data_IF_787777044216
#
_entry.id   IF_787777044216
#
_cell.length_a   1.000
_cell.length_b   1.000
_cell.length_c   1.000
_cell.angle_alpha   90.00
_cell.angle_beta   90.00
_cell.angle_gamma   90.00
#
_symmetry.space_group_name_H-M   'P 1'
#
loop_
_entity.id
_entity.type
_entity.pdbx_description
1 polymer ?
#
# COMPACT_ATOMS: atom_id res chain seq x y z
N UNK A 1 -16.03 -10.91 -4.57
CA UNK A 1 -15.61 -8.99 -5.01
C UNK A 1 -16.85 -8.83 -5.47
N UNK A 2 -17.35 -7.28 -4.68
CA UNK A 2 -19.09 -6.41 -5.64
C UNK A 2 -18.01 -6.30 -7.12
N UNK A 3 -19.53 -6.04 -7.60
CA UNK A 3 -19.24 -5.65 -9.01
C UNK A 3 -19.35 -4.12 -9.28
N UNK A 4 -19.80 -3.44 -8.38
CA UNK A 4 -19.53 -1.90 -8.14
C UNK A 4 -18.97 -1.63 -6.57
N UNK A 5 -18.69 -1.02 -6.73
CA UNK A 5 -17.73 -0.84 -5.61
C UNK A 5 -17.56 0.68 -5.30
N UNK A 6 -18.24 1.41 -3.92
CA UNK A 6 -17.77 2.88 -3.63
C UNK A 6 -16.11 3.28 -3.43
N UNK A 7 -15.96 3.81 -3.42
CA UNK A 7 -14.06 4.34 -3.36
C UNK A 7 -14.32 5.73 -3.07
N UNK A 8 -13.25 5.86 -2.53
CA UNK A 8 -12.75 7.34 -1.89
C UNK A 8 -11.34 7.54 -2.28
N UNK A 9 -11.18 8.68 -3.10
CA UNK A 9 -9.51 9.24 -2.79
C UNK A 9 -9.43 11.01 -2.11
N UNK A 10 -8.39 11.06 -0.80
CA UNK A 10 -8.21 12.12 -0.06
C UNK A 10 -6.90 12.52 -1.05
N UNK A 11 -7.90 13.74 -1.12
CA UNK A 11 -6.57 15.00 -2.01
C UNK A 11 -6.83 16.92 -1.89
N UNK A 12 -5.98 17.38 -2.13
CA UNK A 12 -6.51 18.98 -1.71
C UNK A 12 -7.20 19.67 -2.91
N UNK A 13 -7.43 18.49 -3.62
CA UNK A 13 -8.12 19.64 -5.64
C UNK A 13 -9.32 18.57 -5.74
N UNK A 14 -10.45 18.61 -6.05
CA UNK A 14 -11.49 18.26 -6.90
C UNK A 14 -10.68 17.29 -7.92
N UNK A 15 -11.11 16.07 -7.93
CA UNK A 15 -10.38 15.40 -9.14
C UNK A 15 -11.49 14.29 -9.72
N UNK A 16 -12.29 15.10 -11.02
CA UNK A 16 -13.16 14.47 -11.54
C UNK A 16 -13.18 13.42 -12.62
N UNK A 17 -11.64 13.12 -12.88
CA UNK A 17 -11.45 11.61 -13.16
C UNK A 17 -9.88 11.20 -12.70
N UNK A 18 -10.15 10.16 -12.37
CA UNK A 18 -9.02 9.41 -11.78
C UNK A 18 -7.88 9.16 -13.06
N UNK A 19 -6.42 9.29 -12.97
CA UNK A 19 -5.55 9.14 -13.94
C UNK A 19 -4.59 8.03 -13.09
N UNK A 20 -4.04 7.36 -13.28
CA UNK A 20 -3.30 6.46 -13.45
C UNK A 20 -2.30 7.35 -13.83
N UNK A 21 -0.80 7.32 -12.98
CA UNK A 21 0.53 7.53 -13.01
C UNK A 21 0.62 9.10 -12.81
N UNK A 22 -0.57 9.87 -11.95
CA UNK A 22 -0.36 11.38 -11.49
C UNK A 22 0.23 11.51 -10.10
N UNK A 23 0.23 9.91 -9.71
CA UNK A 23 0.88 10.07 -7.75
C UNK A 23 2.21 10.09 -7.60
N UNK A 24 3.07 9.96 -6.68
CA UNK A 24 4.00 9.83 -6.28
C UNK A 24 4.62 8.19 -6.80
N UNK A 25 5.90 7.70 -7.44
CA UNK A 25 6.54 6.75 -8.36
C UNK A 25 6.94 6.01 -6.74
N UNK A 26 7.53 6.64 -5.63
CA UNK A 26 7.25 5.63 -4.41
C UNK A 26 6.69 5.31 -3.31
N UNK A 27 5.30 5.67 -3.54
CA UNK A 27 3.97 4.94 -2.78
C UNK A 27 4.24 3.40 -2.83
N UNK A 28 3.43 2.98 -2.37
CA UNK A 28 3.58 1.80 -0.86
C UNK A 28 3.89 0.39 -2.24
N UNK A 29 2.59 0.67 -3.31
CA UNK A 29 2.12 -0.48 -3.85
C UNK A 29 2.64 0.13 -5.45
N UNK A 30 3.59 1.13 -5.46
CA UNK A 30 4.09 1.97 -6.82
C UNK A 30 3.29 3.25 -7.48
N UNK A 31 3.91 3.77 -8.41
CA UNK A 31 3.04 4.20 -9.17
C UNK A 31 0.90 3.87 -9.40
N UNK A 32 0.57 5.15 -8.92
CA UNK A 32 -0.92 4.57 -9.05
C UNK A 32 -2.10 5.81 -8.48
N UNK A 33 -3.35 5.32 -8.45
CA UNK A 33 -4.01 5.97 -8.26
C UNK A 33 -4.73 5.55 -6.66
N UNK A 34 -4.24 5.88 -5.41
CA UNK A 34 -5.19 5.22 -4.59
C UNK A 34 -6.42 5.73 -3.58
N UNK A 35 -7.08 4.48 -3.63
CA UNK A 35 -8.47 4.49 -2.65
C UNK A 35 -8.24 4.05 -1.53
N UNK A 36 -9.60 4.02 -1.10
CA UNK A 36 -10.13 3.39 -0.14
C UNK A 36 -11.64 3.51 -0.10
N UNK A 37 -12.45 2.18 0.71
CA UNK A 37 -13.52 2.20 0.89
C UNK A 37 -14.15 2.81 1.81
N UNK A 38 -13.12 3.41 3.02
CA UNK A 38 -13.52 4.22 4.32
C UNK A 38 -13.27 5.76 3.63
N UNK A 39 -14.56 6.15 3.86
CA UNK A 39 -14.77 7.95 3.58
C UNK A 39 -13.71 8.65 4.81
N UNK A 40 -13.48 8.49 6.15
CA UNK A 40 -12.82 8.87 6.72
C UNK A 40 -11.52 9.10 7.18
N UNK A 41 -11.09 7.35 6.28
CA UNK A 41 -9.83 7.47 5.75
C UNK A 41 -9.10 7.99 4.81
N UNK A 42 -9.76 8.33 3.84
CA UNK A 42 -10.05 9.01 2.48
C UNK A 42 -9.54 10.21 3.24
N UNK A 43 -10.50 11.07 4.18
CA UNK A 43 -10.46 12.75 4.73
C UNK A 43 -9.16 12.68 5.41
N UNK A 44 -8.47 11.77 6.21
CA UNK A 44 -6.87 11.57 6.58
C UNK A 44 -6.13 12.31 5.74
N UNK A 45 -6.27 11.39 4.57
CA UNK A 45 -5.36 11.54 3.30
C UNK A 45 -5.38 12.71 2.83
N UNK A 46 -6.50 13.79 2.55
CA UNK A 46 -6.76 14.89 1.98
C UNK A 46 -6.15 15.71 3.19
N UNK A 47 -5.40 15.76 4.84
CA UNK A 47 -5.17 16.90 5.39
C UNK A 47 -3.87 16.85 5.48
N UNK A 48 -3.72 18.13 4.89
CA UNK A 48 -2.59 18.67 5.01
C UNK A 48 -2.26 20.32 5.63
N UNK A 49 -2.52 21.05 6.50
CA UNK A 49 -1.94 21.92 7.14
C UNK A 49 -2.77 23.54 6.14
N UNK A 50 -4.27 23.19 6.55
CA UNK A 50 -5.23 24.90 6.61
C UNK A 50 -5.34 24.91 5.04
N UNK A 51 -5.12 23.93 4.27
CA UNK A 51 -6.22 23.62 2.49
C UNK A 51 -7.62 22.98 2.56
N UNK A 52 -8.22 23.57 1.80
CA UNK A 52 -9.17 22.66 1.75
C UNK A 52 -9.11 20.93 0.93
N UNK A 53 -10.32 20.20 1.94
CA UNK A 53 -9.52 18.74 1.42
C UNK A 53 -10.80 18.12 1.07
N UNK A 54 -10.48 17.49 0.18
CA UNK A 54 -12.21 16.46 -0.48
C UNK A 54 -11.58 14.88 -0.26
N UNK A 55 -12.50 14.25 -0.37
CA UNK A 55 -12.66 12.86 -0.21
C UNK A 55 -13.26 12.71 -1.47
N UNK A 56 -13.07 12.67 -2.91
CA UNK A 56 -13.39 12.38 -3.80
C UNK A 56 -14.09 10.68 -4.04
N UNK A 57 -14.98 10.93 -4.26
CA UNK A 57 -16.02 9.69 -4.50
C UNK A 57 -16.20 9.12 -5.96
N UNK A 58 -15.79 7.74 -5.83
CA UNK A 58 -16.01 6.84 -7.08
C UNK A 58 -16.74 5.91 -7.14
N UNK A 59 -17.78 5.41 -8.20
CA UNK A 59 -18.11 4.15 -8.29
C UNK A 59 -16.96 2.90 -9.47
N UNK A 60 -15.99 2.14 -8.78
CA UNK A 60 -15.37 1.11 -9.58
C UNK A 60 -16.21 0.13 -10.05
N UNK A 61 -16.83 0.50 -11.37
CA UNK A 61 -16.97 -1.13 -12.39
C UNK A 61 -15.84 -2.23 -11.98
N UNK A 62 -15.63 -3.02 -11.62
CA UNK A 62 -14.74 -4.42 -11.07
C UNK A 62 -14.65 -5.21 -12.60
N UNK A 63 -16.02 -5.68 -13.05
CA UNK A 63 -16.07 -6.38 -14.22
C UNK A 63 -14.86 -5.87 -15.10
N UNK A 64 -14.59 -7.58 -15.52
CA UNK A 64 -13.11 -7.66 -16.37
C UNK A 64 -12.11 -7.41 -16.16
N UNK A 65 -11.59 -6.35 -14.89
CA UNK A 65 -10.73 -6.06 -14.05
C UNK A 65 -9.66 -7.69 -13.68
N UNK A 66 -8.41 -7.25 -13.61
CA UNK A 66 -7.97 -8.11 -13.34
C UNK A 66 -7.29 -7.42 -11.86
N UNK A 67 -7.53 -8.22 -10.36
CA UNK A 67 -7.43 -7.84 -9.63
C UNK A 67 -6.25 -9.02 -8.58
N UNK A 68 -5.87 -7.99 -7.95
CA UNK A 68 -4.15 -8.59 -6.96
C UNK A 68 -4.93 -8.20 -5.79
N UNK A 69 -5.59 -9.06 -4.86
CA UNK A 69 -5.90 -9.22 -3.53
C UNK A 69 -4.94 -9.52 -2.23
N UNK A 70 -3.78 -8.78 -2.18
CA UNK A 70 -3.10 -9.36 -1.36
C UNK A 70 -3.53 -9.92 -0.03
N UNK A 71 -4.56 -9.68 0.32
CA UNK A 71 -5.30 -10.02 1.41
C UNK A 71 -6.21 -11.46 1.59
N UNK A 72 -5.51 -11.72 0.55
CA UNK A 72 -5.63 -13.57 0.32
C UNK A 72 -4.99 -14.31 1.12
N UNK A 73 -5.23 -15.81 1.66
CA UNK A 73 -5.02 -16.40 2.34
C UNK A 73 -3.57 -17.11 1.82
N UNK A 74 -3.17 -17.06 0.55
CA UNK A 74 -1.68 -17.32 -0.21
C UNK A 74 -0.83 -16.48 -0.21
N UNK A 75 -1.33 -15.34 0.27
CA UNK A 75 -0.23 -13.98 1.07
C UNK A 75 0.07 -14.05 2.07
N UNK A 76 1.00 -13.26 2.42
CA UNK A 76 1.51 -13.11 4.02
C UNK A 76 1.56 -11.32 3.86
N UNK A 77 1.89 -10.97 5.37
CA UNK A 77 2.18 -9.33 5.58
C UNK A 77 3.62 -9.65 5.05
N UNK A 78 4.21 -10.68 4.46
CA UNK A 78 6.14 -10.52 4.17
C UNK A 78 5.89 -10.28 1.88
N UNK A 79 4.69 -10.92 1.80
CA UNK A 79 4.36 -10.72 0.03
C UNK A 79 4.21 -8.86 0.16
N UNK A 80 3.14 -8.49 0.95
CA UNK A 80 3.05 -7.03 1.33
C UNK A 80 4.12 -6.13 1.31
N UNK A 81 5.36 -6.79 2.41
CA UNK A 81 6.56 -5.84 2.82
C UNK A 81 7.20 -5.78 1.89
N UNK A 82 7.65 -6.81 0.74
CA UNK A 82 8.50 -7.27 -0.09
C UNK A 82 8.15 -6.24 -1.16
N UNK A 83 6.53 -5.71 -1.57
CA UNK A 83 6.06 -5.05 -2.32
C UNK A 83 6.45 -3.74 -2.02
N UNK A 84 6.27 -3.21 -0.81
CA UNK A 84 6.46 -1.63 0.08
C UNK A 84 7.96 -2.17 -0.22
N UNK A 85 8.76 -2.56 0.02
CA UNK A 85 10.50 -2.44 -0.26
C UNK A 85 10.97 -1.78 -1.57
N UNK A 86 10.24 -2.40 -2.41
CA UNK A 86 10.86 -2.46 -4.37
C UNK A 86 10.30 -0.72 -3.86
N UNK A 87 9.14 -0.50 -3.29
CA UNK A 87 8.89 0.99 -3.82
C UNK A 87 9.68 2.08 -3.12
N UNK A 88 9.86 1.60 -2.26
CA UNK A 88 10.19 2.90 -1.25
C UNK A 88 11.40 2.32 -1.04
N UNK A 89 12.30 3.25 -0.31
CA UNK A 89 13.54 3.20 0.12
C UNK A 89 13.42 2.94 1.84
N UNK A 90 14.15 2.17 2.21
CA UNK A 90 14.31 2.12 3.18
C UNK A 90 15.82 2.03 4.13
N UNK A 91 16.47 2.59 5.16
CA UNK A 91 18.06 2.35 5.66
C UNK A 91 18.65 0.80 6.07
N UNK A 92 19.27 0.28 5.17
CA UNK A 92 19.83 -1.05 4.89
C UNK A 92 21.22 -0.23 6.20
N UNK A 93 21.47 -0.71 7.64
CA UNK A 93 22.16 -0.75 8.26
C UNK A 93 23.79 -1.63 7.95
N UNK A 94 23.47 -2.74 8.07
CA UNK A 94 23.95 -4.09 7.81
C UNK A 94 23.97 -5.06 7.01
N UNK A 95 24.96 -6.00 7.07
CA UNK A 95 24.86 -7.20 5.93
C UNK A 95 23.96 -8.23 6.42
N UNK A 96 23.00 -8.15 7.44
CA UNK A 96 22.04 -8.99 7.44
C UNK A 96 20.53 -8.47 7.37
N UNK A 97 20.41 -7.11 7.23
CA UNK A 97 19.49 -6.41 6.47
C UNK A 97 19.74 -6.14 4.75
N UNK A 98 20.77 -6.54 4.26
CA UNK A 98 20.99 -6.59 3.03
C UNK A 98 20.29 -8.23 2.82
N UNK A 99 20.74 -9.18 3.48
CA UNK A 99 20.42 -10.03 2.91
C UNK A 99 18.86 -11.13 3.32
N UNK A 100 18.29 -9.76 4.50
CA UNK A 100 16.99 -10.21 4.53
C UNK A 100 16.03 -9.81 3.74
N UNK A 101 16.58 -8.57 3.05
CA UNK A 101 15.88 -7.77 1.76
C UNK A 101 16.44 -8.55 0.70
N UNK A 102 17.14 -9.43 0.41
CA UNK A 102 17.40 -10.57 -0.68
C UNK A 102 16.40 -12.34 -0.26
N UNK A 103 16.09 -12.32 0.94
CA UNK A 103 15.37 -13.38 1.05
C UNK A 103 13.89 -12.82 0.73
N UNK A 104 13.88 -11.94 0.98
CA UNK A 104 12.21 -11.55 0.31
C UNK A 104 12.05 -11.50 -0.70
N UNK A 105 12.44 -10.83 -1.24
CA UNK A 105 12.76 -10.65 -2.72
C UNK A 105 12.72 -12.43 -3.51
N UNK A 106 13.38 -13.18 -2.67
CA UNK A 106 13.19 -14.68 -3.18
C UNK A 106 12.32 -15.42 -3.28
N UNK A 107 11.35 -15.19 -1.92
CA UNK A 107 10.70 -15.78 -1.71
C UNK A 107 9.18 -15.60 -1.27
N UNK A 108 9.46 -13.75 -1.22
CA UNK A 108 7.81 -13.21 -1.27
C UNK A 108 7.38 -12.18 -2.37
N UNK A 109 8.39 -12.29 -3.39
CA UNK A 109 8.23 -11.06 -4.15
C UNK A 109 6.56 -11.83 -5.07
N UNK A 110 6.15 -10.82 -5.70
CA UNK A 110 4.94 -10.79 -6.32
C UNK A 110 5.00 -9.30 -7.34
N UNK A 111 4.90 -10.14 -8.61
CA UNK A 111 4.50 -9.43 -9.79
C UNK A 111 3.28 -8.51 -9.84
N UNK A 112 3.20 -7.64 -10.03
CA UNK A 112 2.04 -6.95 -9.93
C UNK A 112 1.56 -6.19 -11.46
N UNK A 113 2.65 -6.17 -12.73
CA UNK A 113 2.89 -5.87 -13.42
C UNK A 113 1.34 -5.83 -14.28
N UNK A 114 0.61 -6.92 -14.38
CA UNK A 114 -0.40 -7.53 -15.06
C UNK A 114 -2.09 -7.07 -14.78
N UNK A 115 -2.03 -6.21 -13.36
CA UNK A 115 -3.06 -6.29 -12.60
C UNK A 115 -3.39 -5.07 -12.54
N UNK A 116 -4.76 -4.54 -12.68
CA UNK A 116 -5.20 -3.04 -12.64
C UNK A 116 -5.74 -3.21 -11.92
N UNK A 117 -6.24 -3.57 -10.50
CA UNK A 117 -6.53 -3.01 -9.01
C UNK A 117 -5.59 -3.99 -8.02
N UNK A 118 -5.28 -3.38 -7.26
CA UNK A 118 -4.15 -3.98 -6.12
C UNK A 118 -4.93 -3.52 -4.57
N UNK A 119 -5.43 -5.03 -3.79
CA UNK A 119 -5.88 -4.69 -2.50
C UNK A 119 -5.64 -5.10 -1.90
N UNK A 120 -4.63 -4.25 -0.51
CA UNK A 120 -3.56 -4.43 -0.02
C UNK A 120 -3.64 -4.05 1.64
N UNK A 121 -3.10 -3.99 2.40
CA UNK A 121 -2.88 -3.52 3.60
C UNK A 121 -2.80 -1.58 3.17
N UNK A 122 -3.62 -1.30 4.47
CA UNK A 122 -3.47 0.60 4.48
C UNK A 122 -1.86 1.12 4.34
N UNK A 123 -1.85 1.90 3.63
CA UNK A 123 -0.77 2.56 3.21
C UNK A 123 -0.92 3.93 4.93
N UNK A 124 -0.60 3.60 5.83
CA UNK A 124 0.09 4.25 7.29
C UNK A 124 1.24 4.50 7.53
N UNK A 125 1.63 5.82 8.01
CA UNK A 125 3.57 6.16 8.03
C UNK A 125 3.88 5.56 8.88
N UNK A 126 3.21 4.68 9.94
CA UNK A 126 3.32 4.24 10.91
C UNK A 126 4.24 2.91 10.71
N UNK A 127 3.53 2.05 9.41
CA UNK A 127 3.97 1.17 9.01
C UNK A 127 5.22 0.88 8.23
N UNK A 128 5.99 2.29 7.81
CA UNK A 128 7.50 2.19 7.55
C UNK A 128 8.31 1.82 8.64
N UNK A 129 8.24 2.41 9.64
CA UNK A 129 8.99 2.00 11.29
C UNK A 129 9.39 0.66 11.55
N UNK A 130 7.74 0.00 11.47
CA UNK A 130 7.71 -1.50 11.54
C UNK A 130 8.44 -2.12 10.20
N UNK A 131 8.46 -1.71 9.50
CA UNK A 131 9.05 -2.37 8.51
C UNK A 131 10.42 -2.90 8.22
N UNK A 132 11.21 -0.87 8.54
CA UNK A 132 12.71 -0.94 9.08
C UNK A 132 12.78 -1.50 10.24
N UNK A 133 11.88 -1.74 11.39
CA UNK A 133 13.13 -2.32 12.77
C UNK A 133 12.83 -3.71 12.24
N UNK A 134 11.71 -4.43 11.46
CA UNK A 134 11.70 -6.05 10.94
C UNK A 134 13.10 -6.33 10.59
N UNK A 135 13.30 -5.31 9.33
CA UNK A 135 14.63 -5.48 8.27
C UNK A 135 15.80 -5.31 9.20
N UNK A 136 15.88 -4.42 9.83
CA UNK A 136 17.02 -4.38 10.91
C UNK A 136 17.33 -5.46 12.21
N UNK A 137 15.96 -6.23 12.14
CA UNK A 137 15.91 -7.65 13.11
C UNK A 137 15.73 -6.92 14.57
N UNK A 138 15.08 -5.97 15.08
CA UNK A 138 15.08 -5.24 15.73
C UNK A 138 13.39 -5.65 16.33
N UNK A 139 12.62 -6.33 15.32
CA UNK A 139 11.49 -6.81 15.70
C UNK A 139 11.24 -8.28 15.24
N UNK A 140 10.66 -9.50 16.21
CA UNK A 140 10.24 -10.14 15.24
C UNK A 140 8.84 -10.20 14.41
N UNK A 141 8.57 -11.46 13.59
CA UNK A 141 7.48 -11.62 12.59
C UNK A 141 6.40 -11.55 13.24
N UNK A 142 6.33 -12.12 14.56
CA UNK A 142 4.45 -11.82 15.30
C UNK A 142 4.67 -10.96 15.66
N UNK A 143 5.58 -9.49 16.23
CA UNK A 143 5.39 -8.67 16.33
C UNK A 143 5.09 -7.75 15.49
N UNK A 144 5.29 -7.81 14.04
CA UNK A 144 5.23 -7.41 12.49
C UNK A 144 3.85 -7.57 12.39
N UNK A 145 3.59 -8.94 12.25
CA UNK A 145 1.73 -9.03 12.50
C UNK A 145 1.19 -8.74 13.21
N UNK A 146 1.37 -8.55 14.42
CA UNK A 146 0.69 -7.74 15.48
C UNK A 146 0.30 -6.08 15.00
N UNK A 147 1.30 -5.83 14.85
CA UNK A 147 1.63 -4.10 14.41
C UNK A 147 0.60 -3.66 13.00
N UNK A 148 0.97 -4.84 12.57
CA UNK A 148 -0.67 -4.48 11.05
C UNK A 148 -1.45 -4.62 11.16
N UNK A 149 -1.87 -4.96 12.17
CA UNK A 149 -3.30 -4.97 12.69
C UNK A 149 -4.55 -4.04 13.28
N UNK A 150 -3.47 -3.16 13.98
CA UNK A 150 -3.51 -1.68 14.25
C UNK A 150 -4.35 -0.81 12.89
#
# INVERSE_FOLDING_TARGET
MELNMKIYHGSQYIIEKPEFGKGKVYNDNGLGFYCTQDIELAKEWGCDNGLDEFANCYNLNTENLKILNLNDKKYTILSWLTLLIKNRTFRITNELAKSAKQFLFEHYNVDISSYDVIIGYRADDSYFAFAEDFLNNSISLPRLEKAMKL
#
